data_IF_918114452036
#
_entry.id   IF_918114452036
#
_cell.length_a   1.000
_cell.length_b   1.000
_cell.length_c   1.000
_cell.angle_alpha   90.00
_cell.angle_beta   90.00
_cell.angle_gamma   90.00
#
_symmetry.space_group_name_H-M   'P 1'
#
loop_
_entity.id
_entity.type
_entity.pdbx_description
1 polymer ?
#
# COMPACT_ATOMS: atom_id res chain seq x y z
N UNK A 1 8.53 19.21 11.49
CA UNK A 1 7.57 19.89 11.23
C UNK A 1 7.15 19.96 9.93
N UNK A 2 6.09 20.00 9.30
CA UNK A 2 5.67 19.83 7.80
C UNK A 2 5.93 20.89 7.11
N UNK A 3 6.49 22.17 7.87
CA UNK A 3 7.07 22.95 7.57
C UNK A 3 8.82 22.71 6.91
N UNK A 4 9.21 21.50 6.91
CA UNK A 4 10.88 21.46 6.69
C UNK A 4 10.83 20.52 5.53
N UNK A 5 9.19 20.20 5.23
CA UNK A 5 9.26 19.19 3.95
C UNK A 5 9.14 20.49 2.49
N UNK A 6 8.61 22.04 2.84
CA UNK A 6 8.12 22.82 1.54
C UNK A 6 9.56 23.56 1.43
N UNK A 7 9.75 23.45 -0.11
CA UNK A 7 11.38 23.81 -0.65
C UNK A 7 10.34 25.88 -0.56
N UNK A 8 11.61 26.85 -0.15
CA UNK A 8 10.94 27.70 -0.33
C UNK A 8 10.88 28.57 -1.35
N UNK A 9 10.02 28.89 -1.83
CA UNK A 9 10.36 29.75 -3.47
C UNK A 9 9.94 31.22 -3.38
N UNK A 10 10.28 32.45 -3.85
CA UNK A 10 9.74 33.74 -3.43
C UNK A 10 8.70 34.23 -4.24
N UNK A 11 8.52 33.51 -5.08
CA UNK A 11 7.64 33.60 -6.17
C UNK A 11 6.15 33.08 -5.73
N UNK A 12 5.82 32.41 -4.27
CA UNK A 12 5.18 32.17 -3.58
C UNK A 12 4.22 32.98 -2.86
N UNK A 13 3.12 33.44 -2.77
CA UNK A 13 1.95 34.28 -1.59
C UNK A 13 2.62 33.52 -0.42
N UNK A 14 1.87 32.33 -0.52
CA UNK A 14 2.05 31.82 1.13
C UNK A 14 3.34 30.16 0.87
N UNK A 15 3.96 29.74 1.66
CA UNK A 15 4.79 28.61 1.11
C UNK A 15 4.15 27.30 1.17
N UNK A 16 2.64 27.50 1.72
CA UNK A 16 2.33 25.79 1.82
C UNK A 16 1.22 26.22 -0.06
N UNK A 17 1.62 27.07 -0.84
CA UNK A 17 0.99 27.40 -2.01
C UNK A 17 1.70 25.88 -3.10
N UNK A 18 0.74 25.21 -4.07
CA UNK A 18 1.07 23.93 -4.89
C UNK A 18 0.99 24.71 -6.01
N UNK A 19 1.62 23.68 -7.00
CA UNK A 19 0.97 24.26 -8.65
C UNK A 19 0.33 23.31 -9.21
N UNK A 20 -0.82 23.53 -9.60
CA UNK A 20 -2.15 23.36 -9.77
C UNK A 20 -2.12 22.86 -11.23
N UNK A 21 -1.35 23.67 -11.85
CA UNK A 21 -0.70 23.93 -13.37
C UNK A 21 0.60 24.06 -13.75
N UNK A 22 1.46 23.60 -14.56
CA UNK A 22 3.00 23.56 -15.05
C UNK A 22 2.75 24.52 -16.31
N UNK A 23 3.59 25.51 -16.76
CA UNK A 23 3.95 25.56 -18.20
C UNK A 23 4.97 24.48 -18.59
N UNK A 24 4.32 23.61 -19.98
CA UNK A 24 5.05 23.17 -20.70
C UNK A 24 6.63 23.11 -20.96
N UNK A 25 7.58 22.16 -20.86
CA UNK A 25 8.44 21.95 -21.21
C UNK A 25 8.61 21.60 -22.59
N UNK A 26 10.02 21.69 -23.74
CA UNK A 26 10.07 20.92 -24.65
C UNK A 26 9.86 19.59 -24.41
N UNK A 27 8.71 19.42 -25.60
CA UNK A 27 8.49 17.45 -25.82
C UNK A 27 7.56 17.11 -24.75
N UNK A 28 6.98 17.97 -23.69
CA UNK A 28 6.33 17.25 -22.66
C UNK A 28 5.16 17.68 -23.13
N UNK A 29 3.56 16.14 -23.30
CA UNK A 29 2.50 16.59 -23.37
C UNK A 29 2.02 17.59 -23.11
N UNK A 30 1.34 18.43 -23.59
CA UNK A 30 0.85 20.17 -23.31
C UNK A 30 -0.77 20.28 -23.32
N UNK A 31 -1.48 20.59 -22.77
CA UNK A 31 -2.86 21.11 -23.38
C UNK A 31 -2.95 23.03 -22.94
N UNK A 32 -3.77 23.74 -23.93
CA UNK A 32 -4.30 24.89 -24.24
C UNK A 32 -4.78 24.96 -22.82
N UNK A 33 -4.41 26.17 -22.11
CA UNK A 33 -5.15 26.66 -20.96
C UNK A 33 -5.02 28.52 -20.69
N UNK A 34 -5.88 28.92 -19.62
CA UNK A 34 -5.78 30.73 -19.72
C UNK A 34 -4.27 31.32 -19.74
N UNK A 35 -3.52 30.46 -19.38
CA UNK A 35 -1.92 30.87 -18.50
C UNK A 35 -0.99 30.43 -19.63
N UNK A 36 -1.33 29.95 -20.96
CA UNK A 36 -0.98 29.49 -22.00
C UNK A 36 -0.54 27.99 -21.72
N UNK A 37 0.19 27.12 -22.57
CA UNK A 37 0.44 26.04 -22.82
C UNK A 37 1.36 24.95 -21.93
N UNK A 38 0.61 24.10 -21.16
CA UNK A 38 0.94 23.44 -19.96
C UNK A 38 0.16 22.41 -19.52
N UNK A 39 1.02 21.75 -18.68
CA UNK A 39 0.00 20.36 -18.10
C UNK A 39 -0.66 20.50 -16.32
N UNK A 40 -1.00 20.02 -16.19
CA UNK A 40 -1.39 19.77 -14.55
C UNK A 40 -0.19 19.51 -13.94
N UNK A 41 -0.52 19.89 -12.47
CA UNK A 41 0.37 19.37 -11.38
C UNK A 41 0.28 18.52 -10.84
N UNK A 42 1.28 17.44 -10.29
CA UNK A 42 0.66 16.24 -9.75
C UNK A 42 -0.36 15.95 -8.85
N UNK A 43 -0.59 16.91 -7.76
CA UNK A 43 -1.76 16.95 -7.25
C UNK A 43 -3.00 16.38 -7.71
N UNK A 44 -3.27 17.97 -8.41
CA UNK A 44 -4.67 17.56 -9.19
C UNK A 44 -4.92 16.37 -10.05
N UNK A 45 -3.89 15.78 -11.12
CA UNK A 45 -4.34 14.60 -11.41
C UNK A 45 -4.87 13.68 -10.55
N UNK A 46 -4.38 13.03 -9.01
CA UNK A 46 -4.59 12.03 -8.79
C UNK A 46 -6.53 12.53 -8.23
N UNK A 47 -6.75 13.90 -7.86
CA UNK A 47 -7.61 14.37 -7.29
C UNK A 47 -9.14 14.43 -8.33
N UNK A 48 -8.72 14.70 -9.97
CA UNK A 48 -9.29 15.05 -11.09
C UNK A 48 -9.93 13.22 -11.26
N UNK A 49 -8.91 12.77 -11.59
CA UNK A 49 -9.00 11.31 -11.38
C UNK A 49 -9.68 10.50 -10.53
N UNK A 50 -9.31 10.58 -9.18
CA UNK A 50 -10.74 9.90 -8.23
C UNK A 50 -11.67 10.37 -8.31
N UNK A 51 -11.85 11.54 -8.60
CA UNK A 51 -13.46 12.03 -8.60
C UNK A 51 -14.63 11.75 -10.11
N UNK A 52 -13.63 11.38 -11.08
CA UNK A 52 -13.72 11.01 -12.41
C UNK A 52 -15.07 9.72 -12.14
N UNK A 53 -13.79 8.58 -11.59
CA UNK A 53 -13.96 7.30 -11.42
C UNK A 53 -14.89 6.75 -10.41
N UNK A 54 -15.01 7.60 -9.44
CA UNK A 54 -14.90 6.95 -8.01
C UNK A 54 -16.19 7.75 -7.41
N UNK A 55 -16.40 8.70 -8.04
CA UNK A 55 -17.03 10.13 -7.08
C UNK A 55 -16.57 10.04 -5.72
N UNK A 56 -17.30 10.98 -5.06
CA UNK A 56 -17.07 11.15 -3.83
C UNK A 56 -17.99 11.07 -2.86
N UNK A 57 -18.65 11.16 -1.23
CA UNK A 57 -16.99 10.88 -1.19
C UNK A 57 -16.24 9.03 -1.44
N UNK A 58 -15.38 8.95 -1.64
CA UNK A 58 -15.33 7.66 -1.69
C UNK A 58 -14.32 6.49 -0.54
N UNK A 59 -14.66 4.76 -0.71
CA UNK A 59 -13.83 4.35 0.42
C UNK A 59 -12.96 4.35 1.33
N UNK A 60 -11.99 4.23 -0.16
CA UNK A 60 -10.41 3.70 0.60
C UNK A 60 -9.36 4.85 -0.50
N UNK A 61 -8.38 5.31 0.04
CA UNK A 61 -7.06 6.18 -0.40
C UNK A 61 -5.95 5.93 0.17
N UNK A 62 -4.93 5.74 -0.51
CA UNK A 62 -3.18 4.75 0.48
C UNK A 62 -2.35 5.06 -0.35
N UNK A 63 -1.32 5.46 -0.16
CA UNK A 63 0.41 5.20 -0.80
C UNK A 63 1.47 4.39 0.63
N UNK A 64 2.39 5.29 0.35
CA UNK A 64 3.33 5.72 1.07
C UNK A 64 3.36 6.29 2.09
N UNK A 65 3.92 6.24 3.45
CA UNK A 65 3.62 7.49 4.50
C UNK A 65 4.45 8.55 4.19
N UNK A 66 5.46 8.61 2.70
CA UNK A 66 5.83 9.77 2.18
C UNK A 66 4.42 10.62 1.45
N UNK A 67 3.69 10.16 1.06
CA UNK A 67 2.39 10.83 0.54
C UNK A 67 1.43 11.47 1.26
N UNK A 68 1.36 10.77 2.23
CA UNK A 68 0.89 11.97 3.55
C UNK A 68 0.77 13.42 3.25
N UNK A 69 1.88 14.26 3.27
CA UNK A 69 2.30 15.26 2.82
C UNK A 69 3.25 15.78 1.96
N UNK A 70 3.75 16.39 1.00
CA UNK A 70 2.38 17.28 0.66
C UNK A 70 1.39 16.30 0.18
N UNK A 71 1.58 15.21 -0.44
CA UNK A 71 0.63 15.02 -1.80
C UNK A 71 -1.15 14.75 -1.13
N UNK A 72 -0.94 13.72 -0.36
CA UNK A 72 -2.49 13.73 -0.32
C UNK A 72 -3.00 14.76 0.60
N UNK A 73 -2.76 15.43 1.76
CA UNK A 73 -3.41 17.16 1.80
C UNK A 73 -3.48 17.71 0.51
N UNK A 74 -2.55 18.09 -0.25
CA UNK A 74 -2.91 18.40 -1.53
C UNK A 74 -4.08 18.39 -2.43
N UNK A 75 -4.17 16.64 -2.31
CA UNK A 75 -5.34 16.58 -2.34
C UNK A 75 -6.57 16.12 -2.12
N UNK A 76 -6.51 16.49 -0.76
CA UNK A 76 -7.92 17.13 0.01
C UNK A 76 -8.27 18.39 0.21
N UNK A 77 -7.04 19.38 -0.03
CA UNK A 77 -7.64 20.58 0.29
C UNK A 77 -8.14 21.11 -1.58
N UNK A 78 -7.52 20.56 -2.89
CA UNK A 78 -8.38 20.82 -4.10
C UNK A 78 -9.65 19.91 -4.27
N UNK A 79 -10.04 18.76 -3.94
CA UNK A 79 -10.98 18.09 -3.59
C UNK A 79 -12.04 18.90 -3.15
N UNK A 80 -12.23 18.80 -1.45
CA UNK A 80 -13.07 19.78 -1.06
C UNK A 80 -13.32 20.99 -1.16
N UNK A 81 -11.96 21.86 -1.63
CA UNK A 81 -12.49 23.37 -2.49
C UNK A 81 -13.29 23.22 -3.85
N UNK A 82 -12.98 22.21 -4.56
CA UNK A 82 -14.18 21.65 -5.55
C UNK A 82 -15.23 21.52 -4.89
N UNK A 83 -15.16 20.82 -4.06
CA UNK A 83 -16.56 20.20 -4.21
C UNK A 83 -17.83 20.29 -2.83
N UNK A 84 -17.25 20.88 -2.30
CA UNK A 84 -17.74 21.41 -1.14
C UNK A 84 -18.55 20.72 -0.34
N UNK A 85 -18.92 19.38 -0.39
CA UNK A 85 -19.32 17.92 -0.10
C UNK A 85 -19.06 17.13 1.41
N UNK A 86 -17.94 17.68 2.02
CA UNK A 86 -17.54 16.77 3.02
C UNK A 86 -15.94 16.32 2.62
N UNK A 87 -16.00 15.34 3.06
CA UNK A 87 -14.36 14.63 3.01
C UNK A 87 -14.09 13.85 1.41
N UNK A 88 -12.99 13.62 1.01
CA UNK A 88 -12.66 13.38 -0.04
C UNK A 88 -12.90 12.03 0.06
N UNK A 89 -12.10 11.46 0.95
CA UNK A 89 -12.32 9.95 1.45
C UNK A 89 -12.55 9.30 2.59
N UNK A 90 -13.20 8.04 3.12
CA UNK A 90 -13.96 7.93 4.51
C UNK A 90 -12.35 7.11 5.14
N UNK A 91 -11.46 6.50 4.50
CA UNK A 91 -10.46 5.90 5.02
C UNK A 91 -9.00 6.11 4.46
N UNK A 92 -8.05 6.67 5.10
CA UNK A 92 -6.55 6.73 4.66
C UNK A 92 -6.01 6.01 5.24
N UNK A 93 -5.28 5.05 4.14
CA UNK A 93 -4.35 3.87 4.55
C UNK A 93 -2.95 4.29 3.87
N UNK A 94 -2.18 4.26 4.99
CA UNK A 94 -0.08 4.77 4.62
C UNK A 94 0.87 3.55 4.84
N UNK A 95 1.00 3.01 4.04
CA UNK A 95 1.88 2.13 4.22
C UNK A 95 3.64 2.62 4.90
N UNK A 96 4.06 1.53 5.85
CA UNK A 96 5.70 2.05 6.08
C UNK A 96 5.93 1.43 4.54
N UNK A 97 7.55 2.08 4.97
CA UNK A 97 9.02 1.53 3.52
C UNK A 97 8.92 0.29 3.23
N UNK A 98 9.36 -0.36 2.43
CA UNK A 98 10.47 -1.45 2.00
C UNK A 98 11.56 -0.60 1.83
N UNK A 99 12.80 -1.19 2.86
CA UNK A 99 13.80 -1.24 3.38
C UNK A 99 14.70 -2.10 2.82
N UNK A 100 16.07 -1.69 2.59
CA UNK A 100 17.07 -2.85 2.46
C UNK A 100 18.20 -2.34 3.11
N UNK A 101 18.68 -3.37 3.91
CA UNK A 101 19.84 -3.31 4.85
C UNK A 101 19.16 -1.37 5.83
N UNK A 102 18.23 -1.66 5.72
CA UNK A 102 17.48 -0.27 7.08
C UNK A 102 17.84 0.86 6.48
N UNK A 103 17.91 0.98 5.33
CA UNK A 103 17.82 2.18 3.81
C UNK A 103 16.58 1.70 3.07
N UNK A 104 15.69 3.29 2.81
CA UNK A 104 14.79 3.12 2.38
C UNK A 104 14.49 3.46 0.61
N UNK A 105 14.18 1.69 0.27
CA UNK A 105 14.49 1.54 -1.28
C UNK A 105 14.18 2.51 -2.32
N UNK A 106 15.06 3.20 -2.87
CA UNK A 106 15.31 4.38 -3.94
C UNK A 106 16.17 4.18 -5.23
N UNK A 107 15.14 4.53 -6.13
CA UNK A 107 16.41 4.96 -7.78
C UNK A 107 17.76 5.44 -7.18
N UNK A 108 17.34 6.65 -6.80
CA UNK A 108 18.42 7.71 -6.22
C UNK A 108 19.89 6.67 -5.26
N UNK A 109 19.46 5.48 -5.03
CA UNK A 109 20.56 4.71 -4.38
C UNK A 109 21.07 3.77 -4.55
N UNK A 110 20.41 3.65 -6.04
CA UNK A 110 20.80 2.35 -6.85
C UNK A 110 20.95 1.03 -5.96
N UNK A 111 19.62 0.87 -4.87
CA UNK A 111 19.31 -0.07 -4.20
C UNK A 111 17.87 -0.61 -4.24
N UNK A 112 17.38 -0.69 -5.15
CA UNK A 112 16.32 -1.53 -5.69
C UNK A 112 16.26 -2.39 -6.49
N UNK A 113 15.02 -3.51 -6.22
CA UNK A 113 15.17 -4.31 -6.60
C UNK A 113 13.72 -4.47 -7.70
N UNK A 114 13.12 -5.02 -9.25
CA UNK A 114 12.07 -5.01 -9.67
C UNK A 114 11.28 -6.43 -8.86
N UNK A 115 10.04 -6.18 -9.01
CA UNK A 115 9.39 -7.31 -8.82
C UNK A 115 9.34 -8.62 -9.91
N UNK A 116 9.36 -8.02 -11.10
CA UNK A 116 10.08 -9.50 -11.83
C UNK A 116 11.31 -10.12 -12.00
N UNK A 117 12.36 -9.31 -11.75
CA UNK A 117 13.77 -10.03 -10.98
C UNK A 117 13.65 -10.88 -9.91
N UNK A 118 12.84 -10.24 -8.80
CA UNK A 118 12.16 -11.23 -7.66
C UNK A 118 11.56 -12.53 -7.79
N UNK A 119 10.43 -12.20 -9.12
CA UNK A 119 9.51 -13.45 -9.38
C UNK A 119 10.62 -14.69 -9.99
N UNK A 120 11.86 -14.42 -10.71
CA UNK A 120 12.85 -15.04 -11.48
C UNK A 120 13.35 -16.19 -10.30
N UNK A 121 13.23 -15.60 -9.19
CA UNK A 121 13.98 -16.51 -7.64
C UNK A 121 12.75 -17.32 -7.12
N UNK A 122 11.60 -16.44 -6.66
CA UNK A 122 10.76 -16.69 -5.63
C UNK A 122 9.43 -17.08 -6.36
N UNK A 123 8.81 -17.70 -5.34
CA UNK A 123 7.11 -17.71 -6.36
C UNK A 123 6.25 -16.33 -5.56
N UNK A 124 5.28 -15.95 -6.40
CA UNK A 124 4.52 -14.65 -6.07
C UNK A 124 3.79 -15.14 -4.99
N UNK A 125 3.65 -16.51 -4.17
CA UNK A 125 2.68 -16.77 -2.73
C UNK A 125 3.56 -16.49 -1.77
N UNK A 126 5.33 -17.16 -2.32
CA UNK A 126 6.29 -16.24 -1.32
C UNK A 126 6.41 -14.58 -0.89
N UNK A 127 6.22 -14.01 -2.25
CA UNK A 127 6.90 -12.55 -2.08
C UNK A 127 5.08 -12.14 -1.33
N UNK A 128 4.33 -12.60 -1.20
CA UNK A 128 2.95 -11.72 -1.06
C UNK A 128 2.55 -12.42 0.43
N UNK A 129 3.23 -13.30 0.80
CA UNK A 129 3.77 -13.58 2.04
C UNK A 129 4.46 -12.89 3.03
N UNK A 130 5.62 -12.29 2.40
CA UNK A 130 6.17 -11.63 2.80
C UNK A 130 6.13 -10.30 3.09
N UNK A 131 5.28 -9.14 1.78
CA UNK A 131 4.84 -8.46 2.25
C UNK A 131 3.61 -8.18 2.93
N UNK A 132 2.52 -9.42 3.46
CA UNK A 132 1.66 -8.89 4.70
C UNK A 132 2.31 -9.94 5.94
N UNK A 133 3.54 -10.10 6.03
CA UNK A 133 4.01 -10.42 7.14
C UNK A 133 4.47 -9.88 8.44
N UNK A 134 4.51 -8.29 7.89
CA UNK A 134 4.28 -7.63 9.12
C UNK A 134 3.42 -6.67 9.22
N UNK A 135 2.92 -5.62 9.78
CA UNK A 135 1.54 -4.85 9.99
C UNK A 135 2.16 -3.70 9.17
N UNK A 136 0.93 -3.56 8.24
CA UNK A 136 1.43 -2.58 6.73
C UNK A 136 1.97 -1.05 7.29
N UNK A 137 1.73 -0.67 7.99
CA UNK A 137 2.27 0.36 8.45
C UNK A 137 3.92 0.68 9.22
N UNK A 138 4.30 -0.99 9.29
CA UNK A 138 5.64 -1.05 9.36
C UNK A 138 6.80 -0.93 8.69
N UNK A 139 7.86 -0.48 8.46
CA UNK A 139 8.75 -0.92 7.91
C UNK A 139 9.50 -2.13 7.38
N UNK A 140 9.40 -2.61 6.36
CA UNK A 140 9.60 -3.82 5.61
C UNK A 140 10.83 -4.28 5.22
N UNK A 141 12.27 -4.90 5.70
CA UNK A 141 13.30 -4.76 5.51
C UNK A 141 13.17 -6.14 4.67
N UNK A 142 13.81 -6.22 3.13
CA UNK A 142 13.79 -6.50 1.99
C UNK A 142 15.07 -7.65 2.10
N UNK A 143 15.11 -8.91 1.90
CA UNK A 143 16.53 -9.29 2.15
C UNK A 143 16.13 -10.80 1.73
N UNK A 144 17.13 -11.26 0.96
CA UNK A 144 17.10 -12.84 -0.09
C UNK A 144 17.07 -14.35 1.56
N UNK A 145 17.31 -13.67 2.49
CA UNK A 145 16.88 -14.23 3.78
C UNK A 145 15.89 -14.63 3.88
N UNK A 146 15.31 -13.32 4.67
CA UNK A 146 13.69 -13.22 4.58
C UNK A 146 12.64 -13.79 3.89
N UNK A 147 13.02 -13.72 2.15
CA UNK A 147 12.14 -14.57 1.84
C UNK A 147 12.25 -15.65 1.50
N UNK A 148 13.69 -16.09 1.87
CA UNK A 148 13.61 -17.57 1.89
C UNK A 148 13.16 -17.94 3.26
N UNK A 149 13.00 -17.57 4.23
CA UNK A 149 12.29 -17.40 5.02
C UNK A 149 10.72 -17.91 5.35
N UNK A 150 10.39 -16.90 4.59
CA UNK A 150 9.04 -16.64 4.08
C UNK A 150 8.69 -18.07 2.98
N UNK A 151 9.57 -18.37 2.06
CA UNK A 151 8.91 -19.51 1.25
C UNK A 151 8.87 -20.68 2.32
N UNK A 152 9.82 -20.90 3.11
CA UNK A 152 9.82 -22.11 4.07
C UNK A 152 8.81 -22.20 5.04
N UNK A 153 8.71 -21.40 5.60
CA UNK A 153 7.21 -20.81 6.16
C UNK A 153 5.81 -21.59 5.65
N UNK A 154 5.57 -20.86 4.21
CA UNK A 154 4.21 -21.26 3.50
C UNK A 154 4.59 -22.40 3.41
N UNK A 155 5.42 -23.20 2.50
CA UNK A 155 5.78 -24.77 2.55
C UNK A 155 5.26 -25.34 3.67
N UNK A 156 5.63 -24.87 5.31
CA UNK A 156 4.72 -25.63 6.14
C UNK A 156 3.83 -25.37 6.46
N UNK A 157 2.74 -24.23 5.77
CA UNK A 157 1.50 -24.19 6.11
C UNK A 157 0.90 -24.92 5.14
N UNK A 158 1.37 -24.98 3.72
CA UNK A 158 0.71 -25.83 2.60
C UNK A 158 0.98 -27.31 3.25
N UNK A 159 1.85 -27.71 3.44
CA UNK A 159 2.00 -29.41 4.23
C UNK A 159 0.61 -29.70 5.71
N UNK A 160 0.96 -28.90 6.12
CA UNK A 160 -0.11 -28.76 7.49
C UNK A 160 -1.87 -28.83 6.68
N UNK A 161 -1.97 -27.85 5.65
CA UNK A 161 -3.35 -27.93 4.59
C UNK A 161 -3.79 -29.02 4.17
N UNK A 162 -2.02 -29.70 3.41
CA UNK A 162 -2.64 -30.76 2.84
C UNK A 162 -2.83 -32.33 3.28
N UNK A 163 -1.89 -32.20 4.82
CA UNK A 163 -1.98 -33.59 5.67
C UNK A 163 -3.18 -33.06 6.53
N UNK A 164 -3.91 -32.22 6.38
CA UNK A 164 -5.42 -31.63 7.00
C UNK A 164 -6.56 -32.66 6.17
N UNK A 165 -6.41 -32.08 4.76
CA UNK A 165 -7.31 -32.49 3.83
C UNK A 165 -7.18 -34.05 3.52
N UNK A 166 -5.97 -34.21 3.68
CA UNK A 166 -5.47 -36.29 3.05
C UNK A 166 -6.29 -36.62 4.73
N UNK A 167 -6.18 -36.05 6.11
CA UNK A 167 -7.17 -36.81 7.36
C UNK A 167 -8.71 -36.39 6.70
N UNK A 168 -9.05 -35.40 6.26
CA UNK A 168 -10.47 -35.51 6.10
C UNK A 168 -11.25 -36.36 5.38
N UNK A 169 -10.17 -36.92 4.26
CA UNK A 169 -10.61 -37.91 2.95
C UNK A 169 -10.83 -39.42 3.94
N UNK A 170 -9.99 -39.80 4.73
CA UNK A 170 -10.14 -40.82 5.58
C UNK A 170 -11.20 -41.19 6.03
N UNK A 171 -11.17 -42.50 6.15
CA UNK A 171 -12.64 -43.10 6.68
C UNK A 171 -12.89 -43.27 8.63
N UNK A 172 -13.55 -41.86 9.02
CA UNK A 172 -13.68 -41.52 10.05
C UNK A 172 -13.26 -42.51 11.20
N UNK A 173 -12.24 -43.34 11.79
CA UNK A 173 -12.14 -44.04 12.89
C UNK A 173 -13.02 -43.42 14.07
N UNK A 174 -14.19 -44.06 14.60
CA UNK A 174 -15.22 -43.27 15.52
C UNK A 174 -14.18 -42.52 16.69
N UNK A 175 -15.28 -41.69 16.94
CA UNK A 175 -15.11 -40.35 17.40
C UNK A 175 -13.81 -40.57 19.06
N UNK A 176 -12.75 -40.61 18.91
CA UNK A 176 -12.43 -40.93 20.69
C UNK A 176 -13.32 -39.64 21.11
N UNK A 177 -12.82 -39.81 22.46
CA UNK A 177 -13.06 -38.80 23.80
C UNK A 177 -12.25 -37.44 23.59
N UNK A 178 -10.67 -37.81 23.14
CA UNK A 178 -9.47 -36.77 22.58
C UNK A 178 -9.68 -36.35 21.01
N UNK A 179 -10.34 -36.84 20.37
CA UNK A 179 -11.13 -35.97 18.82
C UNK A 179 -12.47 -34.94 19.33
N UNK A 180 -12.74 -35.58 20.76
CA UNK A 180 -14.31 -34.55 21.15
C UNK A 180 -13.77 -33.63 21.66
N UNK A 181 -12.92 -33.78 22.64
CA UNK A 181 -11.90 -32.51 23.03
C UNK A 181 -11.74 -31.63 22.48
N UNK A 182 -10.62 -32.15 21.39
CA UNK A 182 -10.37 -31.28 20.14
C UNK A 182 -11.10 -30.03 19.58
N UNK A 183 -11.87 -30.86 19.31
CA UNK A 183 -13.14 -29.86 18.41
C UNK A 183 -13.68 -29.05 19.73
N UNK A 184 -13.98 -29.24 20.21
CA UNK A 184 -14.95 -28.47 21.55
C UNK A 184 -13.49 -27.53 22.07
N UNK A 185 -12.62 -27.35 21.88
CA UNK A 185 -11.40 -26.63 22.37
C UNK A 185 -11.32 -25.54 20.83
N UNK A 186 -11.15 -26.10 19.51
CA UNK A 186 -11.31 -25.86 18.55
C UNK A 186 -12.83 -24.55 18.36
N UNK A 187 -13.89 -25.37 18.76
CA UNK A 187 -15.04 -24.27 18.97
C UNK A 187 -15.01 -23.04 19.64
N UNK A 188 -14.47 -23.22 21.08
CA UNK A 188 -14.17 -22.26 21.99
C UNK A 188 -13.12 -21.44 21.25
N UNK A 189 -12.14 -21.87 20.91
CA UNK A 189 -11.04 -20.73 20.57
C UNK A 189 -11.77 -20.01 19.03
N UNK A 190 -12.96 -20.31 18.55
CA UNK A 190 -13.46 -19.57 17.22
C UNK A 190 -14.44 -18.75 18.28
N UNK A 191 -15.23 -18.92 18.74
CA UNK A 191 -16.24 -18.01 19.43
C UNK A 191 -15.21 -16.66 20.51
N UNK A 192 -14.13 -17.40 21.05
CA UNK A 192 -13.15 -16.21 21.35
C UNK A 192 -12.87 -15.41 20.64
N UNK A 193 -12.97 -15.17 18.98
CA UNK A 193 -12.25 -14.53 18.13
C UNK A 193 -13.52 -13.69 17.43
N UNK A 194 -14.55 -14.08 17.37
CA UNK A 194 -15.73 -13.43 17.08
C UNK A 194 -15.98 -11.97 17.83
#
# INVERSE_FOLDING_TARGET
RSSDLIEVDDRKENPMDFALWKAAKPSEPSWDSPWGKGRPGWHIECSAMSLKYLGEPFDFHGGGSDLIFPHHENEIAQTEACCNHGPMVNYWVHNGFITIDSEKMSKSLNNFFLVKDVLEHYSPDALRYFLISNHYRSPLDFSDERLTEMTRSLERLGTAIDNTLWLLEQPSGGKSELSAALLADAQRTMEDFE
#
